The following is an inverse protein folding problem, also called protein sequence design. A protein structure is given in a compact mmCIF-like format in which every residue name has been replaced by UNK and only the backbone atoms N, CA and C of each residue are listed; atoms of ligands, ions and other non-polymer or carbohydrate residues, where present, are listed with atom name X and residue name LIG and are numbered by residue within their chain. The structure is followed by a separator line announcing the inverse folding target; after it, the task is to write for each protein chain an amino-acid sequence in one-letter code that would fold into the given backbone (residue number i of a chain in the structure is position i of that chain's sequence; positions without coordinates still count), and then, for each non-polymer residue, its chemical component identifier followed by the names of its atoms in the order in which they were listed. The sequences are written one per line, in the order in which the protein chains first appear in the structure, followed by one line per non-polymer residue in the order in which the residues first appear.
data_IF_501445720839
#
_entry.id   IF_501445720839
#
_cell.length_a   1.000
_cell.length_b   1.000
_cell.length_c   1.000
_cell.angle_alpha   90.00
_cell.angle_beta   90.00
_cell.angle_gamma   90.00
#
_symmetry.space_group_name_H-M   'P 1'
#
loop_
_entity.id
_entity.type
_entity.pdbx_description
1 polymer ?
#
# COMPACT_ATOMS: atom_id res chain seq x y z
N UNK A 1 1.43 4.85 6.23
CA UNK A 1 1.86 4.36 4.93
C UNK A 1 1.11 4.51 3.61
N UNK A 2 1.74 4.85 3.03
CA UNK A 2 1.36 5.30 1.25
C UNK A 2 0.36 6.66 1.57
N UNK A 3 0.41 7.05 2.50
CA UNK A 3 0.05 8.78 2.30
C UNK A 3 0.59 9.82 1.96
N UNK A 4 2.20 9.71 1.71
CA UNK A 4 2.85 10.53 1.40
C UNK A 4 2.60 10.00 -0.25
N UNK A 5 2.11 8.62 -1.00
CA UNK A 5 2.45 8.23 -1.86
C UNK A 5 1.29 8.91 -2.71
N UNK A 6 -0.43 8.85 -1.73
CA UNK A 6 -1.74 9.57 -1.99
C UNK A 6 -1.67 10.69 -2.25
N UNK A 7 -0.20 11.78 -1.30
CA UNK A 7 -0.22 13.08 -1.97
C UNK A 7 0.71 13.53 -3.01
N UNK A 8 1.44 12.78 -3.04
CA UNK A 8 2.35 12.85 -4.49
C UNK A 8 1.55 13.02 -5.54
N UNK A 9 0.77 12.00 -5.37
CA UNK A 9 -0.79 11.59 -6.52
C UNK A 9 -1.54 12.54 -7.06
N UNK A 10 -1.74 13.44 -5.83
CA UNK A 10 -2.63 14.81 -6.16
C UNK A 10 -1.95 15.76 -6.31
N UNK A 11 -0.69 16.12 -6.09
CA UNK A 11 0.24 17.17 -6.53
C UNK A 11 0.47 16.82 -8.03
N UNK A 12 0.84 15.87 -8.65
CA UNK A 12 0.82 15.34 -10.10
C UNK A 12 -0.71 15.68 -10.43
N UNK A 13 -1.56 15.04 -10.03
CA UNK A 13 -3.24 15.18 -10.55
C UNK A 13 -3.27 16.94 -10.61
N UNK A 14 -2.95 17.67 -10.16
CA UNK A 14 -2.65 19.42 -9.83
C UNK A 14 -1.95 20.06 -10.81
N UNK A 15 -1.19 19.06 -11.46
CA UNK A 15 -0.56 19.90 -12.55
C UNK A 15 0.49 20.17 -12.12
N UNK A 16 1.28 20.05 -10.96
CA UNK A 16 2.69 20.22 -9.97
C UNK A 16 3.67 19.35 -10.23
N UNK A 17 4.50 19.41 -9.98
CA UNK A 17 5.91 18.52 -10.59
C UNK A 17 6.71 18.65 -9.52
N UNK A 18 7.41 17.02 -9.11
CA UNK A 18 7.78 16.60 -7.50
C UNK A 18 9.13 16.49 -7.95
N UNK A 19 9.97 17.66 -7.22
CA UNK A 19 11.63 17.63 -7.32
C UNK A 19 12.36 17.20 -6.37
N UNK A 20 13.58 16.19 -6.59
CA UNK A 20 14.05 16.25 -5.36
C UNK A 20 15.64 16.71 -5.70
N UNK A 21 16.03 17.87 -4.74
CA UNK A 21 17.35 18.43 -4.08
C UNK A 21 18.35 17.83 -3.57
N UNK A 22 19.44 16.93 -4.37
CA UNK A 22 20.73 16.36 -3.80
C UNK A 22 21.60 17.13 -3.17
N UNK A 23 21.80 18.70 -2.58
CA UNK A 23 21.99 19.03 -1.95
C UNK A 23 21.69 19.49 -0.13
N UNK A 24 20.37 19.10 -0.26
CA UNK A 24 20.51 19.27 1.31
C UNK A 24 19.96 17.60 1.69
N UNK A 25 20.53 17.65 2.77
CA UNK A 25 21.00 16.13 3.64
C UNK A 25 20.17 16.51 5.29
N UNK A 26 19.00 15.71 5.23
CA UNK A 26 18.11 15.13 6.44
C UNK A 26 18.48 13.95 6.73
N UNK A 27 18.55 13.54 7.86
CA UNK A 27 18.61 12.50 8.29
C UNK A 27 17.68 11.79 8.96
N UNK A 28 16.85 10.80 8.81
CA UNK A 28 15.69 9.89 9.12
C UNK A 28 16.25 8.88 10.14
N UNK A 29 15.77 8.62 11.08
CA UNK A 29 15.66 7.37 11.95
C UNK A 29 14.82 6.30 11.17
N UNK A 30 14.57 5.58 10.44
CA UNK A 30 13.58 5.13 9.92
C UNK A 30 12.81 3.83 11.40
N UNK A 31 11.20 3.76 10.54
CA UNK A 31 11.06 2.71 11.37
C UNK A 31 10.91 2.60 13.03
N UNK A 32 11.41 3.65 13.63
CA UNK A 32 11.54 3.16 15.33
C UNK A 32 10.66 3.32 15.94
N UNK A 33 9.40 4.25 15.70
CA UNK A 33 8.55 4.12 16.09
C UNK A 33 6.89 2.72 16.25
N UNK A 34 7.26 2.71 14.81
CA UNK A 34 6.30 1.23 14.35
C UNK A 34 6.92 -0.14 14.32
N UNK A 35 8.41 -0.31 14.46
CA UNK A 35 8.64 -1.56 14.13
C UNK A 35 8.78 -2.04 13.27
N UNK A 36 10.03 -2.79 12.69
CA UNK A 36 9.89 -3.51 11.46
C UNK A 36 8.75 -4.55 10.91
N UNK A 37 8.61 -5.71 12.13
CA UNK A 37 7.22 -6.38 11.93
C UNK A 37 6.44 -6.23 12.93
N UNK A 38 5.62 -5.28 12.43
CA UNK A 38 4.53 -4.67 13.27
C UNK A 38 3.10 -5.39 12.45
N UNK A 39 1.74 -6.07 12.81
CA UNK A 39 0.89 -6.43 11.87
C UNK A 39 0.18 -5.41 12.09
N UNK A 40 0.22 -4.02 12.62
CA UNK A 40 -0.30 -3.24 12.17
C UNK A 40 0.24 -2.24 10.86
N UNK A 41 1.49 -2.23 10.44
CA UNK A 41 1.82 -2.02 10.01
C UNK A 41 1.70 -2.67 8.64
N UNK A 42 1.77 -4.23 8.47
CA UNK A 42 1.60 -4.95 7.21
C UNK A 42 -0.12 -4.80 7.25
N UNK A 43 -0.99 -4.29 7.94
CA UNK A 43 -2.22 -4.65 7.53
C UNK A 43 -2.32 -3.26 7.08
N UNK A 44 -1.79 -1.98 7.36
CA UNK A 44 -1.84 -0.73 6.88
C UNK A 44 -1.08 -0.47 5.49
N UNK A 45 0.05 -1.20 5.85
CA UNK A 45 0.65 -1.71 3.56
C UNK A 45 -0.61 -2.28 2.67
N UNK A 46 -0.71 -3.27 2.89
CA UNK A 46 -1.68 -4.22 2.85
C UNK A 46 -2.82 -3.53 1.93
N UNK A 47 -3.57 -3.02 2.50
CA UNK A 47 -4.74 -2.34 2.79
C UNK A 47 -4.28 -0.84 1.84
N UNK A 48 -3.74 -0.53 2.30
CA UNK A 48 -3.77 1.34 1.42
C UNK A 48 -2.88 1.12 -0.12
N UNK A 49 -2.05 0.33 0.07
CA UNK A 49 -1.53 -0.20 -1.59
C UNK A 49 -2.40 -0.68 -2.40
N UNK A 50 -3.33 -1.60 -2.21
CA UNK A 50 -4.37 -1.77 -3.39
C UNK A 50 -5.26 -0.39 -2.95
N UNK A 51 -6.07 0.50 -2.23
CA UNK A 51 -6.41 1.43 -1.81
C UNK A 51 -6.29 2.57 -2.74
N UNK A 52 -4.88 2.35 -2.87
CA UNK A 52 -4.25 3.29 -3.53
C UNK A 52 -4.14 3.32 -4.86
N UNK A 53 -4.04 1.80 -5.49
CA UNK A 53 -3.84 1.84 -7.02
C UNK A 53 -5.69 1.80 -7.40
N UNK A 54 -6.59 1.19 -6.46
CA UNK A 54 -8.28 1.91 -6.93
C UNK A 54 -8.72 3.63 -6.92
N UNK A 55 -7.93 4.03 -6.26
CA UNK A 55 -7.85 5.89 -6.19
C UNK A 55 -7.66 6.07 -7.51
N UNK A 56 -5.84 5.81 -7.60
CA UNK A 56 -5.15 6.68 -8.70
C UNK A 56 -5.18 6.24 -10.12
N UNK A 57 -5.51 4.57 -10.14
CA UNK A 57 -5.15 3.86 -11.43
C UNK A 57 -6.71 3.52 -12.25
N UNK A 58 -6.47 3.29 -13.58
CA UNK A 58 -7.51 2.92 -13.97
C UNK A 58 -7.78 1.74 -14.08
N UNK A 59 -9.23 1.15 -14.10
CA UNK A 59 -10.16 -0.02 -13.64
C UNK A 59 -8.97 -0.89 -13.84
N UNK A 60 -8.67 -1.12 -15.03
CA UNK A 60 -8.08 -2.23 -15.66
C UNK A 60 -6.34 -2.70 -15.06
N UNK A 61 -5.84 -1.52 -14.89
CA UNK A 61 -4.72 -1.44 -13.62
C UNK A 61 -4.75 -2.07 -12.32
N UNK A 62 -5.78 -1.23 -11.77
CA UNK A 62 -6.38 -1.85 -10.37
C UNK A 62 -6.96 -3.57 -10.72
N UNK A 63 -7.81 -3.94 -11.04
CA UNK A 63 -8.33 -5.44 -11.77
C UNK A 63 -6.52 -6.10 -11.54
N UNK A 64 -5.32 -6.01 -12.24
CA UNK A 64 -3.86 -6.37 -12.35
C UNK A 64 -3.50 -6.48 -11.00
N UNK A 65 -3.61 -4.92 -10.58
CA UNK A 65 -3.19 -5.02 -9.19
C UNK A 65 -3.81 -5.86 -8.14
N UNK A 66 -5.36 -5.88 -8.23
CA UNK A 66 -5.58 -7.32 -7.41
C UNK A 66 -5.47 -8.87 -7.28
N UNK A 67 -5.30 -8.64 -9.03
CA UNK A 67 -5.20 -10.45 -9.37
C UNK A 67 -3.43 -11.15 -9.12
N UNK A 68 -2.56 -10.17 -9.50
CA UNK A 68 -1.48 -10.16 -8.71
C UNK A 68 -1.37 -10.41 -6.96
N UNK A 69 -2.27 -9.14 -6.18
CA UNK A 69 -2.37 -9.50 -5.16
C UNK A 69 -2.55 -10.82 -4.46
N UNK A 70 -4.31 -10.90 -5.35
CA UNK A 70 -4.85 -12.94 -5.05
C UNK A 70 -3.76 -13.93 -5.57
N UNK A 71 -3.52 -14.10 -6.16
CA UNK A 71 -2.99 -15.45 -6.70
C UNK A 71 -1.49 -15.32 -6.68
N UNK A 72 -0.98 -14.16 -6.34
CA UNK A 72 0.94 -14.84 -5.94
C UNK A 72 1.46 -14.05 -4.81
N UNK A 73 0.68 -12.67 -4.45
CA UNK A 73 1.34 -11.82 -2.95
C UNK A 73 0.61 -12.61 -1.71
N UNK A 74 -0.44 -13.10 -1.99
CA UNK A 74 -1.22 -13.29 -0.71
C UNK A 74 -1.01 -14.99 -0.41
N UNK A 75 -0.80 -15.79 -0.90
CA UNK A 75 -0.12 -17.37 -1.18
C UNK A 75 0.99 -17.42 -1.08
N UNK A 76 2.23 -16.19 -1.21
CA UNK A 76 3.37 -16.22 -1.17
C UNK A 76 3.67 -15.88 0.53
N UNK A 77 2.99 -14.52 0.56
CA UNK A 77 3.53 -13.82 1.96
C UNK A 77 2.73 -14.82 2.77
N UNK A 78 1.35 -15.43 3.03
CA UNK A 78 0.60 -15.84 4.15
C UNK A 78 1.91 -17.34 4.67
N UNK A 79 2.51 -18.11 3.27
CA UNK A 79 2.98 -19.44 3.37
C UNK A 79 4.29 -18.40 4.00
N UNK A 80 4.42 -17.99 3.81
CA UNK A 80 6.28 -17.45 4.21
C UNK A 80 6.62 -17.02 6.26
N UNK A 81 5.02 -16.16 6.36
CA UNK A 81 4.97 -15.85 7.79
C UNK A 81 4.55 -17.18 8.30
N UNK A 82 3.81 -17.67 7.88
CA UNK A 82 3.36 -19.74 8.71
C UNK A 82 4.62 -19.99 8.85
N UNK A 83 5.42 -20.09 7.60
CA UNK A 83 6.96 -20.64 7.89
C UNK A 83 7.82 -20.61 9.07
N UNK A 84 7.62 -19.09 9.25
CA UNK A 84 8.73 -18.27 9.76
C UNK A 84 7.41 -18.30 11.65
N UNK A 85 6.44 -18.71 11.69
CA UNK A 85 5.75 -18.77 13.14
C UNK A 85 5.00 -17.76 13.21
N UNK A 86 4.95 -16.42 12.67
CA UNK A 86 4.53 -15.30 12.46
C UNK A 86 3.25 -15.24 11.62
N UNK A 87 2.23 -15.83 12.44
CA UNK A 87 0.91 -16.28 12.43
C UNK A 87 -0.01 -14.54 12.20
N UNK A 88 0.84 -13.84 13.25
CA UNK A 88 0.01 -12.16 13.35
C UNK A 88 0.11 -11.54 12.60
N UNK A 89 1.22 -11.54 11.39
CA UNK A 89 1.30 -11.05 10.15
C UNK A 89 0.64 -11.84 8.92
N UNK A 90 0.54 -12.75 8.86
CA UNK A 90 -0.31 -13.55 8.08
C UNK A 90 -1.40 -12.86 7.82
N UNK A 91 -2.26 -13.61 9.25
CA UNK A 91 -3.83 -12.82 9.70
C UNK A 91 -3.62 -11.14 9.06
N UNK A 92 -2.88 -10.20 9.46
CA UNK A 92 -2.57 -9.15 9.37
C UNK A 92 -2.81 -8.53 7.57
N UNK A 93 -2.46 -9.23 6.83
CA UNK A 93 -1.96 -9.39 5.68
C UNK A 93 -3.39 -9.63 4.59
N UNK A 94 -3.89 -10.70 4.96
CA UNK A 94 -5.37 -11.02 4.90
C UNK A 94 -6.49 -10.42 5.09
N UNK A 95 -6.19 -9.99 6.37
CA UNK A 95 -7.27 -8.75 7.16
C UNK A 95 -7.30 -7.67 5.66
N UNK A 96 -5.94 -6.86 5.33
CA UNK A 96 -5.76 -6.08 4.70
C UNK A 96 -6.42 -6.14 3.40
N UNK A 97 -5.91 -7.27 2.67
CA UNK A 97 -6.46 -7.59 1.69
C UNK A 97 -7.91 -7.58 1.21
N UNK A 98 -8.39 -8.39 2.26
CA UNK A 98 -9.77 -8.67 2.77
C UNK A 98 -10.91 -6.85 2.77
N UNK A 99 -10.32 -6.39 3.42
CA UNK A 99 -10.47 -4.83 3.44
C UNK A 99 -11.15 -4.13 2.61
N UNK A 100 -10.06 -4.65 1.13
CA UNK A 100 -10.27 -4.13 0.03
C UNK A 100 -11.60 -4.84 -1.29
N UNK A 101 -12.01 -6.04 -0.67
CA UNK A 101 -12.71 -6.59 -1.02
C UNK A 101 -14.83 -6.35 -0.59
N UNK A 102 -14.60 -5.80 0.97
CA UNK A 102 -15.65 -5.68 1.48
C UNK A 102 -16.16 -3.74 1.83
N UNK A 103 -14.67 -3.01 1.42
CA UNK A 103 -15.30 -1.94 1.26
C UNK A 103 -15.05 -1.14 -0.02
N UNK A 104 -16.25 0.05 -0.58
CA UNK A 104 -16.01 0.74 -1.60
C UNK A 104 -14.91 2.02 -1.56
N UNK A 105 -14.02 2.02 -2.71
CA UNK A 105 -13.32 2.94 -2.40
C UNK A 105 -13.48 4.49 -3.48
N UNK A 106 -13.81 5.57 -2.83
CA UNK A 106 -14.32 6.30 -3.63
C UNK A 106 -13.23 6.74 -4.76
N UNK A 107 -13.56 6.55 -6.29
CA UNK A 107 -12.46 7.30 -6.96
C UNK A 107 -11.96 8.80 -6.75
N UNK A 108 -11.11 9.35 -7.49
CA UNK A 108 -10.87 10.78 -7.32
C UNK A 108 -11.24 11.51 -8.19
N UNK A 109 -12.32 12.34 -7.64
CA UNK A 109 -12.75 13.79 -8.80
C UNK A 109 -11.46 14.03 -9.67
N UNK A 110 -11.51 13.66 -11.21
CA UNK A 110 -10.59 13.91 -12.24
C UNK A 110 -9.61 12.95 -12.57
N UNK A 111 -10.16 11.96 -13.15
CA UNK A 111 -10.23 10.73 -14.12
C UNK A 111 -10.16 11.71 -15.57
N UNK A 112 -9.09 12.27 -15.67
CA UNK A 112 -8.96 12.29 -17.58
C UNK A 112 -8.48 10.89 -18.05
#
# INVERSE_FOLDING_TARGET
YYEEYDWCERIKQAGYEIWYYGASTVYHKESVSTGQDSPLKIYYLTRNRLLFARRNYPAWRSALAFLYFGLVAVPKNTLQWFLKGRKDLAMAFLKGFWWNLTHKAKPRENRN
#
